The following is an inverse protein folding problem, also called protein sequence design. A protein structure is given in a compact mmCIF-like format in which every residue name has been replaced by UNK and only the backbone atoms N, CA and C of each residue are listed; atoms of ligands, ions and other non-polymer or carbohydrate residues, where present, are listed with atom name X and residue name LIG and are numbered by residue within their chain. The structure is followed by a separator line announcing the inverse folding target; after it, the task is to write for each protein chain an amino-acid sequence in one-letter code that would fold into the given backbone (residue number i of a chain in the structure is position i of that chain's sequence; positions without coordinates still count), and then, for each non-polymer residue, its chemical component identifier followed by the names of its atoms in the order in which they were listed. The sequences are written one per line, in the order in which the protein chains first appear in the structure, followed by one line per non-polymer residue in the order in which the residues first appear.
data_IF_749058101813
#
_entry.id   IF_749058101813
#
_cell.length_a   1.000
_cell.length_b   1.000
_cell.length_c   1.000
_cell.angle_alpha   90.00
_cell.angle_beta   90.00
_cell.angle_gamma   90.00
#
_symmetry.space_group_name_H-M   'P 1'
#
loop_
_entity.id
_entity.type
_entity.pdbx_description
1 polymer ?
#
# COMPACT_ATOMS: atom_id res chain seq x y z
N UNK A 1 3.05 7.16 -13.04
CA UNK A 1 3.47 5.66 -13.51
C UNK A 1 3.13 5.22 -11.80
N UNK A 2 2.56 4.69 -11.01
CA UNK A 2 2.29 3.92 -9.88
C UNK A 2 2.57 2.92 -9.47
N UNK A 3 2.60 2.05 -8.24
CA UNK A 3 3.21 0.61 -7.63
C UNK A 3 1.92 -0.23 -9.04
N UNK A 4 0.55 0.31 -8.59
CA UNK A 4 -0.12 -0.84 -9.30
C UNK A 4 0.09 -1.14 -10.89
N UNK A 5 1.05 -0.11 -11.40
CA UNK A 5 1.57 -0.62 -12.94
C UNK A 5 2.52 -1.50 -12.90
N UNK A 6 3.34 -2.22 -11.67
CA UNK A 6 4.33 -2.69 -11.43
C UNK A 6 4.53 -3.27 -10.15
N UNK A 7 3.66 -3.99 -9.82
CA UNK A 7 3.60 -4.74 -8.26
C UNK A 7 3.71 -6.05 -8.88
N UNK A 8 3.21 -6.81 -9.98
CA UNK A 8 2.92 -8.18 -10.97
C UNK A 8 4.17 -8.31 -11.23
N UNK A 9 5.06 -7.26 -11.48
CA UNK A 9 5.93 -7.53 -11.95
C UNK A 9 7.30 -8.01 -11.16
N UNK A 10 7.10 -7.39 -10.03
CA UNK A 10 8.01 -7.30 -8.81
C UNK A 10 7.73 -8.76 -8.13
N UNK A 11 6.96 -9.02 -8.06
CA UNK A 11 6.25 -10.35 -7.30
C UNK A 11 6.66 -11.47 -7.91
N UNK A 12 6.58 -11.41 -9.34
CA UNK A 12 7.32 -12.78 -9.86
C UNK A 12 8.36 -12.64 -10.20
N UNK A 13 9.65 -11.90 -9.52
CA UNK A 13 10.77 -12.25 -9.52
C UNK A 13 11.53 -13.39 -8.65
N UNK A 14 12.17 -14.40 -9.12
CA UNK A 14 12.35 -15.48 -8.19
C UNK A 14 12.94 -14.77 -7.13
N UNK A 15 14.03 -14.23 -7.23
CA UNK A 15 14.72 -13.46 -6.00
C UNK A 15 14.21 -12.23 -4.75
N UNK A 16 13.00 -11.71 -5.18
CA UNK A 16 11.82 -11.19 -4.36
C UNK A 16 11.39 -12.03 -3.64
N UNK A 17 12.07 -11.63 -1.99
CA UNK A 17 11.32 -12.48 -1.08
C UNK A 17 10.18 -12.06 -0.63
N UNK A 18 10.50 -10.32 -0.02
CA UNK A 18 8.64 -9.72 0.00
C UNK A 18 8.64 -8.43 -0.21
N UNK A 19 7.50 -7.72 -0.20
CA UNK A 19 7.26 -6.55 -0.52
C UNK A 19 6.83 -5.84 0.36
N UNK A 20 6.96 -5.03 1.46
CA UNK A 20 6.84 -4.80 3.03
C UNK A 20 6.13 -3.46 2.58
N UNK A 21 6.05 -2.62 1.59
CA UNK A 21 4.96 -1.40 1.59
C UNK A 21 5.41 -0.90 0.23
N UNK A 22 4.14 -0.30 -0.63
CA UNK A 22 4.34 0.38 -1.61
C UNK A 22 2.92 1.48 -1.77
N UNK A 23 3.40 2.50 -1.53
CA UNK A 23 2.60 3.51 -1.35
C UNK A 23 2.76 5.08 -1.25
N UNK A 24 2.20 6.11 -1.45
CA UNK A 24 2.64 7.73 -1.45
C UNK A 24 2.16 8.38 0.10
N UNK A 25 1.87 7.64 0.40
CA UNK A 25 1.93 8.61 2.12
C UNK A 25 2.61 8.43 2.52
N UNK A 26 3.51 9.58 3.35
CA UNK A 26 4.16 9.46 4.71
C UNK A 26 4.38 7.58 5.03
N UNK A 27 5.50 7.65 4.70
CA UNK A 27 5.79 5.90 5.78
C UNK A 27 7.33 5.70 6.59
N UNK A 28 7.21 5.38 7.38
CA UNK A 28 8.06 5.05 8.81
C UNK A 28 8.31 3.04 8.47
N UNK A 29 9.53 2.83 8.71
CA UNK A 29 9.93 1.55 9.07
C UNK A 29 10.33 1.35 10.20
N UNK A 30 10.25 0.01 10.72
CA UNK A 30 10.43 -0.08 11.83
C UNK A 30 11.71 -1.02 12.29
N UNK A 31 12.42 -1.06 12.48
CA UNK A 31 13.89 -2.08 12.56
C UNK A 31 14.09 -1.82 13.63
N UNK A 32 14.13 -3.64 13.77
CA UNK A 32 14.93 -4.06 15.64
C UNK A 32 16.25 -4.45 14.68
N UNK A 33 16.96 -4.30 15.58
CA UNK A 33 18.89 -4.43 16.32
C UNK A 33 19.01 -5.40 17.24
N UNK A 34 20.03 -6.11 17.07
CA UNK A 34 20.58 -7.07 17.47
C UNK A 34 22.00 -7.34 17.36
N UNK A 35 22.55 -7.31 18.49
CA UNK A 35 24.07 -8.01 18.29
C UNK A 35 24.54 -8.69 16.90
N UNK A 36 23.97 -9.19 15.95
CA UNK A 36 24.19 -9.91 15.08
C UNK A 36 24.10 -8.55 13.88
N UNK A 37 22.89 -7.80 14.10
CA UNK A 37 22.62 -6.74 13.07
C UNK A 37 21.14 -6.33 13.09
N UNK A 38 20.44 -6.12 11.77
CA UNK A 38 18.90 -5.39 11.86
C UNK A 38 18.00 -5.94 11.27
N UNK A 39 16.97 -6.10 11.39
CA UNK A 39 15.50 -6.80 10.76
C UNK A 39 14.66 -5.56 10.50
N UNK A 40 14.11 -5.79 9.50
CA UNK A 40 12.58 -5.22 9.13
C UNK A 40 11.90 -5.80 9.87
N UNK A 41 10.81 -5.33 10.86
CA UNK A 41 9.71 -5.92 11.51
C UNK A 41 8.77 -5.32 10.69
N UNK A 42 8.41 -4.21 10.19
CA UNK A 42 7.05 -3.81 10.23
C UNK A 42 7.41 -2.39 9.04
N UNK A 43 5.75 -2.08 8.90
CA UNK A 43 6.02 -0.05 8.49
C UNK A 43 4.77 0.30 8.97
N UNK A 44 4.64 1.21 8.53
CA UNK A 44 3.97 2.31 9.41
C UNK A 44 3.70 3.20 8.27
N UNK A 45 2.59 2.79 7.18
CA UNK A 45 2.01 3.82 6.13
C UNK A 45 0.78 4.78 5.98
N UNK A 46 1.09 5.45 6.61
CA UNK A 46 0.24 6.89 6.65
C UNK A 46 -0.51 6.31 8.29
N UNK A 47 -1.92 6.75 8.46
CA UNK A 47 -2.05 7.12 9.84
C UNK A 47 -3.62 5.94 10.19
N UNK A 48 -3.36 5.80 11.11
CA UNK A 48 -4.88 5.07 11.72
C UNK A 48 -6.40 5.60 11.06
N UNK A 49 -7.03 3.81 11.11
CA UNK A 49 -8.35 4.41 10.64
C UNK A 49 -9.17 5.18 11.18
N UNK A 50 -9.86 6.95 10.62
CA UNK A 50 -11.29 7.08 11.68
C UNK A 50 -12.16 6.77 11.78
N UNK A 51 -12.86 5.83 11.31
CA UNK A 51 -14.25 5.08 11.56
C UNK A 51 -14.50 4.36 10.36
N UNK A 52 -16.08 3.65 10.02
CA UNK A 52 -16.09 2.89 8.90
C UNK A 52 -17.02 3.45 7.78
N UNK A 53 -16.44 3.61 6.45
CA UNK A 53 -17.30 3.05 5.16
C UNK A 53 -18.91 3.31 5.47
N UNK A 54 -19.54 4.76 5.75
CA UNK A 54 -20.87 4.69 5.02
C UNK A 54 -20.99 4.67 3.71
N UNK A 55 -22.71 5.08 3.27
CA UNK A 55 -23.10 4.27 2.13
C UNK A 55 -23.21 5.93 1.27
N UNK A 56 -23.07 6.58 1.60
CA UNK A 56 -21.91 7.71 0.93
C UNK A 56 -21.12 7.94 0.45
N UNK A 57 -20.09 7.46 0.94
CA UNK A 57 -18.82 7.31 1.17
C UNK A 57 -18.30 6.28 0.31
N UNK A 58 -19.41 4.85 0.01
CA UNK A 58 -18.58 4.09 -1.06
C UNK A 58 -19.37 4.67 -2.38
N UNK A 59 -20.85 5.30 -2.40
CA UNK A 59 -20.72 6.05 -3.73
C UNK A 59 -19.67 6.79 -3.87
N UNK A 60 -19.23 7.25 -3.20
CA UNK A 60 -17.79 8.67 -3.54
C UNK A 60 -17.29 8.23 -4.23
N UNK A 61 -16.57 6.59 -3.26
CA UNK A 61 -15.10 6.28 -4.15
C UNK A 61 -15.26 5.28 -5.28
N UNK A 62 -16.56 4.95 -5.65
CA UNK A 62 -16.56 4.42 -6.49
C UNK A 62 -17.06 4.94 -8.06
N UNK A 63 -17.54 5.75 -7.56
CA UNK A 63 -17.68 7.50 -8.56
C UNK A 63 -16.18 7.93 -9.43
N UNK A 64 -15.42 8.15 -7.92
CA UNK A 64 -13.79 8.43 -8.00
C UNK A 64 -13.37 7.68 -8.95
N UNK A 65 -13.27 6.45 -8.90
CA UNK A 65 -12.46 5.24 -9.52
C UNK A 65 -13.06 5.14 -11.19
N UNK A 66 -13.88 5.59 -11.50
CA UNK A 66 -14.63 5.76 -13.07
C UNK A 66 -14.62 6.98 -13.21
N UNK A 67 -14.39 7.75 -12.48
CA UNK A 67 -13.76 9.20 -13.04
C UNK A 67 -12.34 9.28 -13.67
N UNK A 68 -11.55 8.58 -12.38
CA UNK A 68 -9.77 8.34 -12.81
C UNK A 68 -9.69 7.45 -14.21
N UNK A 69 -10.44 6.84 -14.62
CA UNK A 69 -10.68 6.14 -15.55
C UNK A 69 -10.06 4.44 -15.41
N UNK A 70 -10.37 3.73 -13.82
CA UNK A 70 -9.99 3.14 -13.72
C UNK A 70 -11.02 1.57 -13.59
N UNK A 71 -11.88 2.71 -13.58
CA UNK A 71 -13.57 1.52 -14.23
C UNK A 71 -14.22 2.12 -14.90
N UNK A 72 -14.59 1.18 -15.69
CA UNK A 72 -15.91 1.36 -16.66
C UNK A 72 -17.41 0.92 -16.29
N UNK A 73 -18.28 2.03 -17.03
CA UNK A 73 -19.91 1.66 -16.33
C UNK A 73 -20.37 2.96 -15.94
#
# INVERSE_FOLDING_TARGET
MYPINVMQRLKSVPEVCSILAATANPLQVIVAETDQGRAVVGVVDGFKPKGIEGDEDIRKRREFLRKIGYKFG
#
